data_IF_134095541126
#
_entry.id   IF_134095541126
#
_cell.length_a   1.000
_cell.length_b   1.000
_cell.length_c   1.000
_cell.angle_alpha   90.00
_cell.angle_beta   90.00
_cell.angle_gamma   90.00
#
_symmetry.space_group_name_H-M   'P 1'
#
loop_
_entity.id
_entity.type
_entity.pdbx_description
1 polymer ?
#
# COMPACT_ATOMS: atom_id res chain seq x y z
N UNK A 1 -25.42 -0.33 -8.96
CA UNK A 1 -24.41 -1.62 -8.50
C UNK A 1 -23.30 -0.97 -8.31
N UNK A 2 -22.68 -1.35 -7.71
CA UNK A 2 -21.24 -1.31 -7.51
C UNK A 2 -20.71 -2.49 -7.38
N UNK A 3 -19.53 -2.59 -7.83
CA UNK A 3 -18.24 -3.70 -7.87
C UNK A 3 -17.35 -3.86 -7.05
N UNK A 4 -16.78 -4.65 -7.20
CA UNK A 4 -15.81 -5.37 -6.79
C UNK A 4 -14.35 -5.09 -7.28
N UNK A 5 -13.46 -4.35 -6.71
CA UNK A 5 -11.55 -4.29 -7.34
C UNK A 5 -10.79 -5.11 -6.32
N UNK A 6 -10.17 -5.23 -6.70
CA UNK A 6 -8.89 -5.94 -6.15
C UNK A 6 -7.49 -4.98 -6.64
N UNK A 7 -6.94 -4.64 -5.56
CA UNK A 7 -5.75 -3.95 -5.57
C UNK A 7 -4.55 -4.63 -5.05
N UNK A 8 -3.70 -4.88 -5.72
CA UNK A 8 -2.47 -5.35 -4.92
C UNK A 8 -1.68 -4.16 -4.47
N UNK A 9 -0.84 -4.53 -3.74
CA UNK A 9 -0.24 -3.35 -2.76
C UNK A 9 1.27 -4.02 -2.27
N UNK A 10 1.95 -3.41 -2.44
CA UNK A 10 3.56 -3.74 -1.53
C UNK A 10 4.10 -3.38 -0.40
N UNK A 11 4.48 -3.97 0.48
CA UNK A 11 5.79 -3.77 1.50
C UNK A 11 6.53 -3.85 1.15
N UNK A 12 7.59 -2.51 0.86
CA UNK A 12 8.73 -3.04 0.60
C UNK A 12 9.58 -2.30 1.26
N UNK A 13 10.31 -3.20 2.70
CA UNK A 13 11.03 -2.31 3.27
C UNK A 13 12.45 -2.52 2.97
N UNK A 14 13.30 -1.58 3.82
CA UNK A 14 14.93 -1.00 3.50
C UNK A 14 15.36 0.06 4.57
N UNK A 15 16.06 -0.63 5.15
CA UNK A 15 16.64 -0.10 6.17
C UNK A 15 15.84 0.53 7.47
N UNK A 16 14.87 -0.32 8.11
CA UNK A 16 13.77 0.18 8.79
C UNK A 16 12.75 0.79 8.30
N UNK A 17 12.69 1.29 6.54
CA UNK A 17 11.47 2.11 6.69
C UNK A 17 11.05 1.26 5.30
N UNK A 18 9.79 1.66 5.44
CA UNK A 18 9.15 1.25 4.01
C UNK A 18 8.71 2.66 3.35
N UNK A 19 8.51 1.96 1.79
CA UNK A 19 8.18 2.39 0.78
C UNK A 19 6.72 3.13 0.65
N UNK A 20 6.50 4.59 0.88
CA UNK A 20 4.86 4.87 0.49
C UNK A 20 4.76 5.70 -0.82
N UNK A 21 3.62 5.81 -0.93
CA UNK A 21 3.32 7.02 -1.95
C UNK A 21 2.69 8.32 -1.22
N UNK A 22 2.81 9.16 -1.39
CA UNK A 22 2.79 10.67 -0.97
C UNK A 22 1.60 11.44 -1.36
N UNK A 23 0.77 11.50 -0.49
CA UNK A 23 -0.87 12.16 -1.40
C UNK A 23 -0.97 13.54 -1.16
N UNK A 24 -1.46 14.62 -1.63
CA UNK A 24 -1.56 15.40 -1.66
C UNK A 24 -3.19 16.30 -2.12
N UNK A 25 -3.78 16.86 -1.29
CA UNK A 25 -5.28 17.17 -1.62
C UNK A 25 -5.98 18.32 -0.68
N UNK A 26 -6.43 18.96 -1.37
CA UNK A 26 -6.96 20.20 -0.36
C UNK A 26 -5.74 20.55 0.92
N UNK A 27 -4.80 20.60 0.38
CA UNK A 27 -3.52 21.28 1.50
C UNK A 27 -3.02 19.92 2.78
N UNK A 28 -3.54 19.24 2.30
CA UNK A 28 -3.66 17.90 3.12
C UNK A 28 -2.84 16.81 2.61
N UNK A 29 -1.90 16.52 3.47
CA UNK A 29 -0.65 15.14 3.19
C UNK A 29 -1.19 14.28 3.97
N UNK A 30 -0.72 12.61 3.15
CA UNK A 30 -1.02 11.17 3.80
C UNK A 30 -0.09 10.56 2.85
N UNK A 31 -0.48 9.52 3.01
CA UNK A 31 0.72 7.64 2.58
C UNK A 31 -0.10 7.01 2.16
N UNK A 32 0.25 6.30 1.11
CA UNK A 32 -0.74 5.11 0.79
C UNK A 32 0.05 4.27 0.25
N UNK A 33 0.02 2.88 0.31
CA UNK A 33 0.86 1.76 0.43
C UNK A 33 1.00 1.97 -1.46
N UNK A 34 2.46 1.47 -2.00
CA UNK A 34 2.53 1.30 -3.71
C UNK A 34 1.86 0.41 -3.80
N UNK A 35 1.14 0.65 -5.25
CA UNK A 35 0.14 -0.68 -5.91
C UNK A 35 -0.76 -0.14 -6.70
N UNK A 36 -1.27 -0.72 -6.90
CA UNK A 36 -3.05 -0.55 -7.56
C UNK A 36 -3.63 -2.01 -8.49
N UNK A 37 -4.73 -1.25 -8.75
CA UNK A 37 -5.59 -2.12 -9.31
C UNK A 37 -4.90 -3.64 -10.59
N UNK A 38 -5.85 -4.64 -9.74
CA UNK A 38 -5.71 -5.66 -10.71
C UNK A 38 -6.41 -5.64 -12.23
N UNK A 39 -5.60 -6.09 -13.00
CA UNK A 39 -6.16 -6.15 -14.68
C UNK A 39 -6.93 -7.22 -14.87
N UNK A 40 -7.97 -7.30 -15.34
CA UNK A 40 -7.88 -8.71 -16.58
C UNK A 40 -6.89 -9.40 -16.89
N UNK A 41 -6.69 -10.73 -16.42
CA UNK A 41 -5.77 -11.70 -17.32
C UNK A 41 -4.41 -11.50 -16.00
N UNK A 42 -4.12 -10.91 -15.47
CA UNK A 42 -3.32 -10.19 -14.89
C UNK A 42 -3.45 -11.27 -13.29
N UNK A 43 -2.03 -12.09 -12.80
CA UNK A 43 -2.02 -12.33 -11.55
C UNK A 43 -1.88 -11.10 -10.65
N UNK A 44 -2.47 -11.53 -8.83
CA UNK A 44 -1.85 -10.35 -8.04
C UNK A 44 -0.37 -9.87 -7.62
N UNK A 45 0.23 -10.85 -8.09
CA UNK A 45 2.07 -10.80 -8.21
C UNK A 45 2.22 -10.14 -9.10
N UNK A 46 1.80 -10.24 -10.72
CA UNK A 46 2.16 -9.80 -11.85
C UNK A 46 1.58 -7.62 -11.56
N UNK A 47 0.21 -7.93 -11.00
CA UNK A 47 -0.32 -6.49 -10.89
C UNK A 47 0.23 -5.35 -10.23
N UNK A 48 0.89 -6.13 -8.70
CA UNK A 48 2.14 -5.67 -7.77
C UNK A 48 2.91 -4.93 -8.36
N UNK A 49 3.98 -5.94 -8.93
CA UNK A 49 5.10 -5.67 -10.05
C UNK A 49 4.92 -4.38 -10.94
N UNK A 50 3.83 -4.74 -11.68
CA UNK A 50 3.63 -3.57 -12.79
C UNK A 50 3.22 -2.15 -12.08
N UNK A 51 2.05 -2.21 -10.98
CA UNK A 51 2.02 -1.04 -10.43
C UNK A 51 3.28 -0.20 -9.95
N UNK A 52 4.04 -0.97 -9.38
CA UNK A 52 5.21 -0.36 -8.47
C UNK A 52 5.99 -0.19 -9.56
N UNK A 53 6.31 -0.41 -10.56
CA UNK A 53 7.38 -0.15 -11.37
C UNK A 53 6.66 1.04 -11.98
N UNK A 54 5.63 1.24 -12.27
CA UNK A 54 4.88 2.22 -12.67
C UNK A 54 4.59 3.74 -11.63
N UNK A 55 4.42 3.82 -10.43
CA UNK A 55 4.50 4.38 -9.52
C UNK A 55 6.14 4.92 -9.15
N UNK A 56 6.99 3.67 -9.04
CA UNK A 56 8.13 4.11 -8.10
C UNK A 56 9.57 3.75 -8.85
N UNK A 57 9.57 3.52 -10.34
CA UNK A 57 10.58 3.08 -11.27
C UNK A 57 11.02 2.11 -10.33
N UNK A 58 10.90 0.98 -9.67
CA UNK A 58 12.01 0.14 -8.96
C UNK A 58 10.98 -1.39 -9.33
N UNK A 59 12.29 -2.34 -9.64
CA UNK A 59 11.83 -3.57 -10.05
C UNK A 59 11.84 -4.36 -8.07
N UNK A 60 11.03 -5.24 -8.09
CA UNK A 60 10.81 -5.90 -6.85
C UNK A 60 10.49 -7.34 -7.46
N UNK A 61 10.68 -8.13 -6.30
CA UNK A 61 10.33 -9.90 -6.14
C UNK A 61 8.99 -9.52 -5.17
N UNK A 62 7.69 -10.04 -5.27
CA UNK A 62 6.66 -10.36 -4.77
C UNK A 62 6.88 -11.57 -4.30
N UNK A 63 6.39 -12.13 -2.59
CA UNK A 63 7.16 -13.28 -1.68
C UNK A 63 5.28 -13.28 -0.86
N UNK A 64 5.07 -12.66 -0.22
CA UNK A 64 3.86 -13.25 1.04
C UNK A 64 2.98 -12.53 0.92
N UNK A 65 1.64 -13.08 0.96
CA UNK A 65 0.03 -11.83 0.94
C UNK A 65 0.29 -11.77 2.38
N UNK A 66 0.29 -10.94 3.62
CA UNK A 66 0.45 -10.12 4.40
C UNK A 66 -0.73 -10.16 5.01
N UNK A 67 -1.67 -9.42 4.08
CA UNK A 67 -2.97 -8.46 5.17
C UNK A 67 -3.91 -8.51 3.44
N UNK A 68 -4.87 -7.95 3.86
CA UNK A 68 -6.07 -8.01 3.50
C UNK A 68 -7.13 -7.08 4.34
N UNK A 69 -7.48 -6.01 3.36
CA UNK A 69 -8.74 -4.77 3.95
C UNK A 69 -8.60 -4.13 3.21
N UNK A 70 -10.58 -3.85 3.53
CA UNK A 70 -11.30 -3.31 2.90
C UNK A 70 -11.66 -1.93 2.48
N UNK A 71 -12.33 -1.37 1.47
CA UNK A 71 -13.15 -0.44 1.51
C UNK A 71 -14.51 -0.35 1.07
N UNK A 72 -15.78 -0.92 1.85
CA UNK A 72 -16.58 -1.50 1.09
C UNK A 72 -17.51 -0.26 0.91
N UNK A 73 -17.54 0.75 1.39
CA UNK A 73 -18.67 1.96 1.24
C UNK A 73 -17.35 2.72 0.22
N UNK A 74 -16.45 2.67 -0.59
CA UNK A 74 -15.91 3.45 -2.13
C UNK A 74 -16.90 4.36 -2.92
N UNK A 75 -16.57 5.47 -3.31
CA UNK A 75 -17.52 6.44 -4.02
C UNK A 75 -17.47 5.58 -5.55
N UNK A 76 -16.66 4.71 -5.59
CA UNK A 76 -17.10 4.24 -7.03
C UNK A 76 -17.20 2.29 -7.39
N UNK A 77 -16.44 1.82 -6.06
CA UNK A 77 -16.27 0.73 -6.68
C UNK A 77 -15.85 -0.05 -5.32
N UNK A 78 -16.09 -0.99 -4.53
CA UNK A 78 -15.63 -1.83 -3.04
C UNK A 78 -14.13 -1.84 -3.19
N UNK A 79 -13.34 -1.69 -2.48
CA UNK A 79 -12.15 -1.97 -2.92
C UNK A 79 -11.62 -3.06 -1.84
N UNK A 80 -10.53 -4.34 -2.06
CA UNK A 80 -10.19 -4.88 -1.52
C UNK A 80 -8.96 -4.99 -1.75
N UNK A 81 -7.78 -4.43 -0.57
CA UNK A 81 -6.23 -4.61 -1.07
C UNK A 81 -5.87 -5.66 -0.38
N UNK A 82 -4.80 -6.29 -1.30
CA UNK A 82 -4.19 -7.18 -0.81
C UNK A 82 -2.67 -6.65 -0.84
N UNK A 83 -1.87 -6.85 0.93
CA UNK A 83 -1.25 -6.18 0.54
C UNK A 83 0.31 -7.82 0.91
N UNK A 84 1.30 -7.65 -0.23
CA UNK A 84 2.17 -8.24 0.08
C UNK A 84 3.56 -8.21 0.51
N UNK A 85 4.36 -8.89 1.56
CA UNK A 85 5.80 -8.49 1.51
C UNK A 85 6.62 -8.74 -0.11
N UNK A 86 7.41 -7.57 -0.37
CA UNK A 86 8.08 -8.05 -1.42
C UNK A 86 9.84 -7.06 -1.43
N UNK A 87 10.28 -7.66 -1.96
CA UNK A 87 12.11 -7.32 -2.05
C UNK A 87 12.30 -6.32 -3.07
N UNK A 88 12.86 -4.85 -2.67
CA UNK A 88 12.98 -4.36 -3.47
C UNK A 88 14.63 -5.34 -4.26
N UNK A 89 14.67 -4.93 -5.05
CA UNK A 89 15.29 -5.93 -6.52
C UNK A 89 16.82 -4.28 -6.74
N UNK A 90 16.09 -3.56 -7.86
CA UNK A 90 16.77 -2.57 -8.41
C UNK A 90 16.31 -1.50 -9.27
N UNK A 91 16.60 -0.56 -9.21
CA UNK A 91 15.82 0.58 -10.04
C UNK A 91 15.81 0.09 -11.41
N UNK A 92 14.54 0.14 -12.20
CA UNK A 92 14.35 0.47 -13.44
C UNK A 92 14.83 2.21 -14.24
N UNK A 93 16.18 1.87 -14.24
CA UNK A 93 16.85 3.13 -15.86
C UNK A 93 15.87 3.76 -16.41
N UNK A 94 15.86 4.89 -16.64
CA UNK A 94 14.88 5.40 -17.40
C UNK A 94 13.82 5.14 -17.52
N UNK A 95 13.15 4.94 -16.32
CA UNK A 95 11.69 4.58 -15.84
C UNK A 95 10.66 5.80 -16.01
N UNK A 96 9.50 5.74 -16.65
CA UNK A 96 8.85 6.99 -16.66
C UNK A 96 7.39 6.51 -15.92
N UNK A 97 7.38 7.11 -14.64
CA UNK A 97 6.65 7.03 -14.12
C UNK A 97 4.90 7.66 -14.05
N UNK A 98 4.46 6.69 -13.69
CA UNK A 98 3.14 7.06 -14.06
C UNK A 98 1.79 6.79 -12.45
N UNK A 99 1.72 7.99 -12.28
CA UNK A 99 0.79 8.11 -10.95
C UNK A 99 -0.40 9.19 -10.92
N UNK A 100 -1.46 8.90 -10.05
CA UNK A 100 -2.88 9.16 -10.26
C UNK A 100 -2.16 10.70 -10.11
N UNK A 101 -3.71 11.94 -10.06
CA UNK A 101 -2.81 13.21 -10.28
C UNK A 101 -2.38 13.75 -8.70
N UNK A 102 -3.16 13.27 -7.97
CA UNK A 102 -2.75 13.68 -6.53
C UNK A 102 -1.80 13.00 -5.85
N UNK A 103 -1.16 12.11 -6.65
CA UNK A 103 0.37 11.66 -6.02
C UNK A 103 1.39 12.61 -6.21
N UNK A 104 2.45 12.51 -5.21
CA UNK A 104 2.98 13.75 -5.47
C UNK A 104 4.59 13.51 -4.89
N UNK A 105 4.66 12.24 -4.68
CA UNK A 105 6.41 11.84 -4.05
C UNK A 105 6.01 10.30 -3.61
N UNK A 106 7.27 10.18 -3.76
CA UNK A 106 7.36 8.55 -2.73
C UNK A 106 8.19 8.90 -1.32
N UNK A 107 7.92 8.26 -0.35
CA UNK A 107 8.65 8.82 0.81
C UNK A 107 8.58 7.74 1.59
N UNK A 108 9.41 7.05 2.41
CA UNK A 108 9.81 5.84 3.50
C UNK A 108 9.42 6.02 4.59
N UNK A 109 8.43 5.78 5.11
CA UNK A 109 7.93 5.49 6.42
C UNK A 109 8.75 4.96 7.39
N UNK A 110 9.68 5.43 8.55
CA UNK A 110 10.37 5.03 9.79
C UNK A 110 9.41 4.05 10.43
N UNK A 111 9.47 2.66 10.33
CA UNK A 111 8.49 0.96 10.55
C UNK A 111 8.43 1.63 12.00
N UNK A 112 9.39 1.83 12.80
CA UNK A 112 9.46 1.91 14.37
C UNK A 112 8.52 3.37 14.99
N UNK A 113 7.69 4.32 13.96
CA UNK A 113 7.02 4.94 14.65
C UNK A 113 5.45 5.38 13.57
N UNK A 114 5.35 3.87 12.99
CA UNK A 114 4.19 3.90 11.87
C UNK A 114 3.08 4.29 12.85
N UNK A 115 3.16 3.53 13.72
CA UNK A 115 1.44 4.42 14.72
C UNK A 115 0.98 5.71 14.31
N UNK A 116 1.87 6.76 14.64
CA UNK A 116 2.30 7.78 14.30
C UNK A 116 2.16 8.64 13.10
N UNK A 117 2.32 8.18 11.75
CA UNK A 117 2.60 8.51 10.95
C UNK A 117 1.17 8.29 9.88
N UNK A 118 0.73 9.37 9.01
CA UNK A 118 -0.63 9.46 8.30
C UNK A 118 -0.57 8.27 7.02
N UNK A 119 -0.35 6.59 7.46
CA UNK A 119 -0.55 6.06 6.85
C UNK A 119 -1.91 5.31 6.52
N UNK A 120 -2.26 5.40 5.43
CA UNK A 120 -3.68 4.91 5.32
C UNK A 120 -4.10 3.05 4.17
N UNK A 121 -4.73 2.28 4.44
CA UNK A 121 -5.73 2.14 5.47
C UNK A 121 -4.81 1.83 6.90
N UNK A 122 -4.98 3.00 7.85
CA UNK A 122 -4.69 3.15 9.07
C UNK A 122 -4.36 1.43 9.83
N UNK A 123 -5.61 0.91 9.99
CA UNK A 123 -5.36 -0.70 10.30
C UNK A 123 -3.71 -0.89 10.18
N UNK A 124 -3.53 -0.86 8.87
CA UNK A 124 -2.09 -1.58 8.70
C UNK A 124 -1.08 -1.24 9.39
N UNK A 125 -1.21 0.06 9.91
CA UNK A 125 0.06 0.14 10.96
C UNK A 125 1.06 -0.45 11.83
N UNK A 126 -0.11 -0.35 12.99
CA UNK A 126 -0.24 -1.92 13.89
C UNK A 126 0.49 -3.47 13.31
N UNK A 127 -0.39 -3.49 12.35
CA UNK A 127 -0.19 -4.65 11.98
C UNK A 127 1.43 -5.18 11.15
N UNK A 128 1.75 -3.98 10.55
CA UNK A 128 3.13 -3.71 9.79
C UNK A 128 4.28 -3.51 10.40
N UNK A 129 4.22 -2.63 12.06
CA UNK A 129 4.96 -2.74 13.02
C UNK A 129 4.50 -4.57 13.66
N UNK A 130 4.03 -4.99 13.46
CA UNK A 130 4.33 -6.16 14.33
C UNK A 130 4.55 -7.38 13.16
N UNK A 131 4.40 -7.41 12.02
CA UNK A 131 4.85 -8.23 10.84
C UNK A 131 6.49 -7.65 10.94
N UNK A 132 7.20 -6.98 11.53
CA UNK A 132 8.48 -6.30 11.34
C UNK A 132 8.94 -6.70 12.64
N UNK A 133 8.76 -6.75 13.44
CA UNK A 133 9.03 -6.94 14.93
C UNK A 133 9.07 -8.46 15.09
N UNK A 134 8.30 -9.10 14.58
CA UNK A 134 8.44 -10.89 14.27
C UNK A 134 7.47 -11.11 15.69
N UNK A 135 6.40 -9.90 15.62
CA UNK A 135 5.54 -10.36 16.53
C UNK A 135 4.20 -10.96 15.85
N UNK A 136 2.96 -11.69 16.86
CA UNK A 136 2.33 -11.80 15.82
C UNK A 136 1.19 -10.87 15.17
N UNK A 137 0.68 -11.02 14.22
CA UNK A 137 -0.46 -10.27 13.49
C UNK A 137 -1.76 -10.47 13.08
N UNK A 138 -2.40 -10.07 12.05
CA UNK A 138 -3.87 -10.28 11.67
C UNK A 138 -3.18 -10.20 10.33
N UNK A 139 -4.07 -11.40 9.57
CA UNK A 139 -4.02 -11.11 8.45
C UNK A 139 -5.55 -10.65 7.53
N UNK A 140 -6.81 -10.60 8.03
CA UNK A 140 -7.70 -9.96 7.43
C UNK A 140 -7.96 -9.06 8.55
N UNK A 141 -8.17 -7.95 7.79
CA UNK A 141 -8.00 -6.53 8.59
C UNK A 141 -9.34 -5.98 8.98
N UNK A 142 -10.25 -6.46 8.11
CA UNK A 142 -11.97 -6.15 7.67
C UNK A 142 -11.89 -4.46 7.42
N UNK A 143 -13.11 -3.62 7.13
CA UNK A 143 -13.49 -2.32 6.25
C UNK A 143 -12.74 -1.40 7.37
N UNK A 144 -12.16 -0.46 6.26
CA UNK A 144 -12.06 1.08 7.04
C UNK A 144 -12.52 1.24 5.77
N UNK A 145 -12.90 2.59 6.75
CA UNK A 145 -13.59 3.62 5.56
C UNK A 145 -13.00 4.66 5.55
N UNK A 146 -12.88 5.85 4.58
CA UNK A 146 -12.44 6.89 4.28
C UNK A 146 -12.92 7.94 5.83
N UNK A 147 -12.15 8.40 6.39
CA UNK A 147 -12.66 9.27 7.90
C UNK A 147 -12.65 8.52 8.93
N UNK A 148 -12.46 6.98 9.44
CA UNK A 148 -12.92 6.59 9.83
C UNK A 148 -11.85 6.44 11.40
N UNK A 149 -12.22 7.03 12.37
CA UNK A 149 -11.23 7.24 13.55
C UNK A 149 -10.25 6.39 13.67
N UNK A 150 -9.42 6.02 13.28
CA UNK A 150 -8.32 4.62 13.68
C UNK A 150 -7.11 5.15 14.42
N UNK A 151 -7.17 5.24 15.64
CA UNK A 151 -6.58 5.97 16.51
C UNK A 151 -5.88 4.85 16.85
N UNK A 152 -4.31 4.59 17.07
CA UNK A 152 -3.58 3.81 17.78
C UNK A 152 -3.66 4.39 18.82
N UNK A 153 -3.79 3.26 19.45
CA UNK A 153 -3.51 2.64 20.53
C UNK A 153 -2.06 2.56 20.65
#
# INVERSE_FOLDING_TARGET
MGRIRNSAKALIIKDGKMAAIKIRDAGEEWYIMPGGGQEAEETLNEAVCREVSEELGIAIECKELLFVVEGVHGETFHRVDLIFSCEYIDNIPGAVLHGDTNQVGIGWLDISTLNLQPLYPSKLRRQIMNYYQGKPYKVYLGNEEAGDPEWLD
#
